data_IF_172263032440
#
_entry.id   IF_172263032440
#
_cell.length_a   1.000
_cell.length_b   1.000
_cell.length_c   1.000
_cell.angle_alpha   90.00
_cell.angle_beta   90.00
_cell.angle_gamma   90.00
#
_symmetry.space_group_name_H-M   'P 1'
#
loop_
_entity.id
_entity.type
_entity.pdbx_description
1 polymer ?
#
# COMPACT_ATOMS: atom_id res chain seq x y z
N UNK A 1 -11.10 15.83 -5.14
CA UNK A 1 -11.46 14.69 -4.10
C UNK A 1 -10.55 15.32 -2.66
N UNK A 2 -10.27 15.85 -2.25
CA UNK A 2 -9.73 16.39 -1.33
C UNK A 2 -11.14 17.50 -0.65
N UNK A 3 -11.16 18.25 -1.01
CA UNK A 3 -12.32 18.81 -0.52
C UNK A 3 -13.62 18.03 -0.08
N UNK A 4 -13.60 17.01 -0.33
CA UNK A 4 -15.03 15.93 -0.10
C UNK A 4 -14.17 15.74 1.17
N UNK A 5 -13.14 14.68 1.30
CA UNK A 5 -12.34 14.31 2.91
C UNK A 5 -12.42 14.99 4.04
N UNK A 6 -11.74 16.79 3.29
CA UNK A 6 -12.19 17.58 4.18
C UNK A 6 -13.17 18.06 5.00
N UNK A 7 -14.43 17.83 4.20
CA UNK A 7 -15.71 17.86 4.47
C UNK A 7 -16.32 17.07 5.25
N UNK A 8 -16.02 15.85 5.19
CA UNK A 8 -16.54 14.52 5.30
C UNK A 8 -15.51 14.10 7.37
N UNK A 9 -14.14 14.66 7.26
CA UNK A 9 -13.28 14.23 8.41
C UNK A 9 -13.88 12.54 8.24
N UNK A 10 -13.53 11.72 7.66
CA UNK A 10 -13.37 10.42 8.08
C UNK A 10 -12.00 9.90 7.54
N UNK A 11 -11.44 8.76 8.49
CA UNK A 11 -11.06 7.78 7.66
C UNK A 11 -10.94 7.63 6.12
N UNK A 12 -10.09 7.94 5.00
CA UNK A 12 -9.91 8.01 3.68
C UNK A 12 -9.11 6.90 3.34
N UNK A 13 -9.77 5.91 2.13
CA UNK A 13 -8.65 5.15 1.51
C UNK A 13 -8.92 5.70 0.28
N UNK A 14 -7.59 5.74 -0.07
CA UNK A 14 -7.40 6.09 -1.69
C UNK A 14 -6.60 5.00 -2.20
N UNK A 15 -7.56 3.80 -3.14
CA UNK A 15 -7.04 3.04 -3.96
C UNK A 15 -6.94 3.64 -5.72
N UNK A 16 -5.59 3.18 -5.97
CA UNK A 16 -4.31 3.37 -7.12
C UNK A 16 -4.10 2.52 -7.99
N UNK A 17 -4.56 2.07 -8.78
CA UNK A 17 -4.23 0.90 -9.80
C UNK A 17 -2.57 0.61 -10.11
N UNK A 18 -1.67 1.21 -9.30
CA UNK A 18 -0.02 1.18 -10.02
C UNK A 18 0.61 1.84 -9.02
N UNK A 19 1.88 1.48 -8.65
CA UNK A 19 3.07 2.55 -7.20
C UNK A 19 3.33 3.69 -7.62
N UNK A 20 3.02 3.82 -8.97
CA UNK A 20 3.56 5.23 -9.15
C UNK A 20 2.53 6.36 -9.29
N UNK A 21 1.18 5.83 -9.84
CA UNK A 21 -0.04 6.64 -9.20
C UNK A 21 -0.17 7.00 -7.87
N UNK A 22 -0.02 6.17 -7.29
CA UNK A 22 0.37 5.66 -5.83
C UNK A 22 1.32 6.97 -5.13
N UNK A 23 2.43 7.08 -5.63
CA UNK A 23 3.25 7.80 -5.03
C UNK A 23 2.78 9.79 -4.86
N UNK A 24 2.33 9.75 -7.08
CA UNK A 24 2.21 11.22 -6.48
C UNK A 24 0.77 11.42 -6.03
N UNK A 25 -0.13 10.57 -5.90
CA UNK A 25 -1.35 10.94 -5.15
C UNK A 25 -0.85 11.27 -3.86
N UNK A 26 -0.04 10.50 -3.42
CA UNK A 26 0.62 10.53 -1.64
C UNK A 26 1.31 12.20 -1.56
N UNK A 27 1.90 12.42 -2.72
CA UNK A 27 2.66 13.70 -2.14
C UNK A 27 1.77 14.75 -2.81
N UNK A 28 0.52 14.74 -3.25
CA UNK A 28 -0.26 15.74 -3.38
C UNK A 28 -1.29 15.78 -2.13
N UNK A 29 -1.41 14.45 -1.69
CA UNK A 29 -2.38 14.39 -0.63
C UNK A 29 -1.76 15.00 0.53
N UNK A 30 -0.28 14.96 0.51
CA UNK A 30 0.60 15.49 2.12
C UNK A 30 0.82 17.19 1.54
N UNK A 31 0.50 17.36 0.33
CA UNK A 31 0.66 18.94 0.05
C UNK A 31 -1.13 19.81 0.68
N UNK A 32 -2.29 18.45 0.14
CA UNK A 32 -3.09 19.39 0.62
C UNK A 32 -3.78 19.68 2.03
N UNK A 33 -2.81 18.63 3.27
CA UNK A 33 -3.18 18.17 4.01
C UNK A 33 -2.00 17.69 5.13
N UNK A 34 -1.14 18.80 5.46
CA UNK A 34 0.16 18.59 5.87
C UNK A 34 0.01 18.66 7.21
N UNK A 35 -0.78 18.57 7.57
CA UNK A 35 -1.48 18.30 9.54
C UNK A 35 -1.95 16.83 9.77
N UNK A 36 -2.34 16.21 8.93
CA UNK A 36 -3.15 15.12 9.01
C UNK A 36 -2.17 13.92 8.63
N UNK A 37 -2.31 12.91 8.88
CA UNK A 37 -1.68 11.40 8.52
C UNK A 37 -1.98 10.85 7.38
N UNK A 38 -1.50 11.39 6.51
CA UNK A 38 -1.28 11.18 5.03
C UNK A 38 0.10 10.00 4.76
N UNK A 39 -0.75 8.52 4.59
CA UNK A 39 -0.14 7.37 4.97
C UNK A 39 0.19 6.83 3.26
N UNK A 40 1.57 6.12 3.32
CA UNK A 40 1.66 5.23 1.81
C UNK A 40 1.52 4.02 1.62
N UNK A 41 0.93 3.11 1.71
CA UNK A 41 0.70 1.82 1.63
C UNK A 41 0.81 0.76 0.04
N UNK A 42 1.78 0.47 0.05
CA UNK A 42 2.09 -0.31 -1.15
C UNK A 42 2.75 -1.68 -1.10
N UNK A 43 2.10 -2.69 -2.32
CA UNK A 43 3.33 -3.87 -1.79
C UNK A 43 4.73 -3.97 -1.22
N UNK A 44 5.02 -4.41 -0.07
CA UNK A 44 6.31 -4.48 0.33
C UNK A 44 7.03 -5.29 -0.44
N UNK A 45 6.98 -6.08 -1.36
CA UNK A 45 7.77 -6.49 -2.37
C UNK A 45 8.35 -6.17 -3.11
N UNK A 46 9.17 -6.27 -3.77
CA UNK A 46 10.29 -5.65 -4.73
C UNK A 46 10.27 -5.86 -5.78
N UNK A 47 10.30 -7.68 -5.86
CA UNK A 47 9.76 -9.26 -6.47
C UNK A 47 9.26 -9.98 -6.42
N UNK A 48 8.46 -10.77 -6.59
CA UNK A 48 7.40 -11.88 -5.90
C UNK A 48 7.31 -12.67 -7.63
N UNK A 49 8.19 -13.64 -7.04
CA UNK A 49 8.04 -14.62 -7.72
C UNK A 49 6.96 -16.01 -7.21
N UNK A 50 5.69 -16.29 -7.19
CA UNK A 50 4.90 -17.56 -6.98
C UNK A 50 5.49 -18.91 -7.15
N UNK A 51 5.74 -19.86 -6.21
CA UNK A 51 5.44 -20.90 -6.77
C UNK A 51 4.61 -21.54 -7.61
N UNK A 52 5.50 -22.54 -8.66
CA UNK A 52 4.67 -22.70 -9.70
C UNK A 52 5.18 -23.76 -10.51
N UNK A 53 4.12 -24.80 -11.24
CA UNK A 53 5.12 -26.04 -11.10
C UNK A 53 4.34 -25.87 -12.73
N UNK A 54 5.03 -26.23 -13.86
CA UNK A 54 5.19 -26.34 -15.14
C UNK A 54 4.94 -27.70 -15.73
N UNK A 55 4.38 -28.15 -16.19
CA UNK A 55 4.17 -29.54 -16.98
C UNK A 55 4.27 -29.79 -18.24
N UNK A 56 4.40 -29.22 -18.88
CA UNK A 56 5.44 -29.30 -20.00
C UNK A 56 6.56 -29.63 -20.03
N UNK A 57 7.44 -29.19 -18.90
CA UNK A 57 8.79 -29.38 -18.96
C UNK A 57 8.91 -30.08 -17.17
N UNK A 58 8.07 -30.79 -16.54
CA UNK A 58 8.10 -31.72 -15.33
C UNK A 58 8.93 -30.52 -14.69
N UNK A 59 8.94 -29.10 -14.63
CA UNK A 59 9.79 -28.19 -13.79
C UNK A 59 9.08 -27.58 -12.44
N UNK A 60 9.57 -27.90 -11.44
CA UNK A 60 8.94 -27.15 -10.71
C UNK A 60 9.87 -25.84 -10.26
N UNK A 61 9.08 -24.60 -9.86
CA UNK A 61 9.59 -23.35 -9.44
C UNK A 61 9.63 -22.88 -8.15
N UNK A 62 10.45 -23.29 -6.85
CA UNK A 62 10.19 -22.51 -5.86
C UNK A 62 9.96 -20.34 -5.75
N UNK A 63 9.09 -20.49 -4.86
CA UNK A 63 8.86 -19.21 -4.59
C UNK A 63 10.14 -18.35 -4.36
N UNK A 64 10.07 -16.96 -5.04
CA UNK A 64 11.20 -16.44 -4.52
C UNK A 64 10.43 -14.69 -4.46
N UNK A 65 11.64 -13.93 -3.74
CA UNK A 65 10.96 -12.74 -3.37
C UNK A 65 11.70 -11.87 -2.70
N UNK A 66 11.91 -10.95 -2.81
CA UNK A 66 13.02 -10.09 -2.07
C UNK A 66 11.97 -8.61 -1.36
N UNK A 67 11.92 -8.06 -0.55
CA UNK A 67 11.09 -7.08 0.45
C UNK A 67 11.87 -6.05 0.25
N UNK A 68 11.06 -5.06 0.71
CA UNK A 68 11.58 -3.76 0.63
C UNK A 68 11.23 -3.28 2.54
N UNK A 69 12.40 -3.25 3.10
CA UNK A 69 11.97 -2.74 4.29
C UNK A 69 11.75 -1.41 4.60
N UNK A 70 11.96 -0.02 3.92
CA UNK A 70 11.43 1.55 4.08
C UNK A 70 10.15 1.05 3.82
N UNK A 71 9.56 0.08 2.82
CA UNK A 71 7.90 0.14 2.36
C UNK A 71 7.08 -0.99 3.77
N UNK A 72 7.78 -1.56 4.29
CA UNK A 72 7.45 -2.28 5.39
C UNK A 72 7.24 -1.17 6.52
N UNK A 73 8.28 -0.61 6.56
CA UNK A 73 7.74 0.97 7.90
C UNK A 73 7.19 1.83 7.93
N UNK A 74 6.50 1.62 6.58
CA UNK A 74 5.46 2.85 5.69
C UNK A 74 4.16 2.16 6.12
N UNK A 75 3.65 0.81 5.86
CA UNK A 75 2.90 -0.37 6.21
C UNK A 75 2.59 -0.04 7.68
N UNK A 76 3.69 -0.29 8.08
CA UNK A 76 3.67 -0.06 10.47
C UNK A 76 3.34 1.33 10.26
N UNK A 77 4.02 2.22 9.98
CA UNK A 77 3.46 3.75 10.04
C UNK A 77 1.68 3.89 9.52
N UNK A 78 0.91 3.17 8.56
CA UNK A 78 -0.49 2.98 8.31
C UNK A 78 -1.13 2.39 9.00
N UNK A 79 -0.56 1.12 9.50
CA UNK A 79 -1.54 0.61 10.78
C UNK A 79 -1.83 1.20 11.84
N UNK A 80 -0.55 1.61 12.18
CA UNK A 80 -0.16 2.39 13.58
C UNK A 80 -1.06 3.88 13.44
N UNK A 81 -0.90 4.48 12.48
CA UNK A 81 -2.00 5.94 12.27
C UNK A 81 -3.44 5.52 12.19
N UNK A 82 -4.58 4.15 11.81
CA UNK A 82 -5.61 4.07 11.63
C UNK A 82 -5.84 3.46 12.85
N UNK A 83 -5.39 2.89 13.75
CA UNK A 83 -5.65 3.06 15.31
C UNK A 83 -5.23 3.87 15.89
N UNK A 84 -4.74 5.14 16.10
CA UNK A 84 -4.30 6.21 16.93
C UNK A 84 -4.94 7.30 16.42
N UNK A 85 -5.43 7.65 15.25
CA UNK A 85 -5.79 9.01 14.67
C UNK A 85 -6.83 8.52 13.70
N UNK A 86 -8.02 9.46 13.75
CA UNK A 86 -9.16 10.10 12.82
C UNK A 86 -9.13 10.60 12.04
N UNK A 87 -7.83 11.10 11.42
CA UNK A 87 -7.48 12.14 10.17
C UNK A 87 -6.73 11.42 9.66
N UNK A 88 -6.68 10.15 9.50
CA UNK A 88 -6.11 9.19 8.25
C UNK A 88 -6.55 9.56 7.31
N UNK A 89 -5.10 9.48 6.14
CA UNK A 89 -5.18 9.24 4.80
C UNK A 89 -4.78 8.44 3.81
N UNK A 90 -5.24 7.23 3.90
CA UNK A 90 -4.27 6.32 3.29
C UNK A 90 -4.32 6.37 1.61
N UNK A 91 -3.21 6.23 0.65
CA UNK A 91 -3.51 6.31 -0.33
C UNK A 91 -2.34 4.91 -0.84
N UNK A 92 -2.92 3.99 -1.15
CA UNK A 92 -2.79 2.56 -1.44
C UNK A 92 -2.80 2.20 -2.97
N UNK A 93 -2.13 1.39 -3.08
CA UNK A 93 -1.80 0.52 -4.29
C UNK A 93 -2.67 -0.75 -4.38
N UNK A 94 -3.86 -0.90 -5.55
CA UNK A 94 -4.56 -2.16 -5.68
C UNK A 94 -3.83 -3.36 -5.12
N UNK A 95 -2.60 -3.87 -5.21
CA UNK A 95 -2.07 -4.79 -4.80
C UNK A 95 -1.41 -5.11 -3.51
N UNK A 96 -1.58 -3.82 -3.06
CA UNK A 96 -1.52 -3.97 -1.27
C UNK A 96 -2.50 -4.65 -0.42
N UNK A 97 -4.08 -4.79 -1.09
CA UNK A 97 -4.82 -5.54 -0.57
C UNK A 97 -5.13 -7.06 -0.72
N UNK A 98 -3.89 -7.34 -1.24
CA UNK A 98 -3.64 -8.48 -1.41
C UNK A 98 -2.27 -8.75 -0.36
N UNK A 99 -2.85 -9.94 0.82
CA UNK A 99 -1.40 -10.21 1.62
C UNK A 99 -1.57 -10.19 2.94
N UNK A 100 -2.80 -9.66 3.60
CA UNK A 100 -3.79 -9.45 4.69
C UNK A 100 -3.36 -10.98 5.14
N UNK A 101 -2.51 -11.84 5.56
CA UNK A 101 -3.10 -13.17 6.27
C UNK A 101 -2.26 -14.36 5.55
N UNK A 102 -1.11 -13.75 4.40
CA UNK A 102 -0.44 -15.41 3.56
C UNK A 102 0.65 -15.66 4.62
N UNK A 103 0.46 -16.32 5.40
CA UNK A 103 1.31 -16.30 6.71
C UNK A 103 1.52 -17.81 7.54
#
# INVERSE_FOLDING_TARGET
MANIIHQLKRPTLILALNKTLTAQLYDEMKQFFPENAVEFFVSYYDYFQPEMYLPGSDRFVEKDSSINEHLEILRLSTTKSLIERRDTIVVASVSSIYGFGAS
#
